data_IF_588511712051
#
_entry.id   IF_588511712051
#
_cell.length_a   1.000
_cell.length_b   1.000
_cell.length_c   1.000
_cell.angle_alpha   90.00
_cell.angle_beta   90.00
_cell.angle_gamma   90.00
#
_symmetry.space_group_name_H-M   'P 1'
#
loop_
_entity.id
_entity.type
_entity.pdbx_description
1 polymer ?
#
# COMPACT_ATOMS: atom_id res chain seq x y z
N UNK A 1 3.10 7.38 29.77
CA UNK A 1 3.96 7.04 28.56
C UNK A 1 4.84 6.02 28.81
N UNK A 2 4.22 4.70 29.65
CA UNK A 2 4.69 3.04 29.03
C UNK A 2 3.51 2.21 28.67
N UNK A 3 2.62 2.65 27.80
CA UNK A 3 1.89 1.52 26.93
C UNK A 3 2.72 1.04 25.48
N UNK A 4 3.40 0.12 25.59
CA UNK A 4 4.27 -1.16 25.02
C UNK A 4 3.61 -0.59 23.62
N UNK A 5 4.45 -0.24 22.70
CA UNK A 5 3.97 -0.11 21.26
C UNK A 5 3.73 -1.77 20.74
N UNK A 6 2.44 -1.68 20.42
CA UNK A 6 1.55 -2.94 19.87
C UNK A 6 2.19 -3.60 19.64
N UNK A 7 3.24 -5.09 19.47
CA UNK A 7 4.09 -5.84 18.96
C UNK A 7 3.09 -6.50 17.90
N UNK A 8 1.89 -6.65 17.58
CA UNK A 8 1.07 -7.03 16.71
C UNK A 8 1.83 -6.22 15.51
N UNK A 9 1.08 -4.62 15.90
CA UNK A 9 1.08 -3.56 14.64
C UNK A 9 2.88 -3.74 13.94
N UNK A 10 3.61 -3.34 15.11
CA UNK A 10 5.09 -3.38 15.07
C UNK A 10 5.48 -4.90 13.91
N UNK A 11 5.33 -5.74 14.20
CA UNK A 11 5.76 -6.78 13.59
C UNK A 11 5.05 -6.46 12.13
N UNK A 12 3.54 -6.74 11.99
CA UNK A 12 3.03 -6.26 10.84
C UNK A 12 3.48 -5.17 9.64
N UNK A 13 4.09 -3.99 10.29
CA UNK A 13 4.75 -3.28 9.62
C UNK A 13 6.60 -3.58 9.51
N UNK A 14 7.23 -4.27 10.13
CA UNK A 14 8.29 -4.43 9.67
C UNK A 14 8.22 -5.90 8.74
N UNK A 15 7.25 -6.66 8.43
CA UNK A 15 7.06 -8.26 7.58
C UNK A 15 6.27 -7.57 6.47
N UNK A 16 5.82 -6.57 5.95
CA UNK A 16 5.09 -5.70 5.09
C UNK A 16 6.13 -4.72 4.22
N UNK A 17 7.36 -3.92 4.95
CA UNK A 17 8.32 -3.58 4.76
C UNK A 17 9.10 -4.45 4.22
N UNK A 18 9.86 -5.36 4.83
CA UNK A 18 10.68 -6.33 4.03
C UNK A 18 9.90 -7.05 2.82
N UNK A 19 8.69 -7.25 2.93
CA UNK A 19 7.77 -8.30 1.56
C UNK A 19 7.62 -7.04 0.30
N UNK A 20 7.79 -6.08 0.61
CA UNK A 20 7.48 -4.60 -0.45
C UNK A 20 8.98 -4.25 -1.01
N UNK A 21 9.66 -4.62 -0.16
CA UNK A 21 11.91 -4.51 -0.50
C UNK A 21 11.80 -5.68 -1.55
N UNK A 22 11.17 -6.55 -1.30
CA UNK A 22 11.59 -7.95 -1.86
C UNK A 22 10.77 -7.44 -3.01
N UNK A 23 9.65 -7.31 -3.22
CA UNK A 23 8.99 -7.04 -4.65
C UNK A 23 8.87 -6.08 -5.23
N UNK A 24 9.99 -4.77 -4.91
CA UNK A 24 10.27 -4.20 -5.80
C UNK A 24 11.97 -4.87 -6.54
N UNK A 25 12.55 -5.11 -5.65
CA UNK A 25 13.38 -6.34 -5.70
C UNK A 25 13.54 -6.96 -6.97
N UNK A 26 12.49 -7.80 -6.96
CA UNK A 26 11.29 -8.76 -8.42
C UNK A 26 11.30 -8.18 -9.30
N UNK A 27 10.62 -6.84 -9.04
CA UNK A 27 10.14 -6.12 -9.58
C UNK A 27 11.25 -5.79 -10.64
N UNK A 28 12.67 -5.29 -10.25
CA UNK A 28 13.69 -4.43 -10.62
C UNK A 28 14.17 -5.76 -11.42
N UNK A 29 14.50 -6.91 -10.89
CA UNK A 29 15.49 -7.95 -11.55
C UNK A 29 14.33 -8.81 -12.80
N UNK A 30 13.52 -8.84 -13.05
CA UNK A 30 12.39 -9.17 -13.61
C UNK A 30 12.57 -8.41 -14.89
N UNK A 31 12.32 -6.79 -14.55
CA UNK A 31 12.31 -5.31 -15.67
C UNK A 31 13.75 -5.78 -15.89
N UNK A 32 15.15 -5.83 -15.71
CA UNK A 32 16.24 -6.04 -16.03
C UNK A 32 16.50 -7.47 -17.13
N UNK A 33 16.17 -8.37 -16.45
CA UNK A 33 16.05 -9.64 -17.18
C UNK A 33 15.34 -9.73 -19.14
N UNK A 34 14.23 -8.71 -18.61
CA UNK A 34 13.40 -8.66 -19.96
C UNK A 34 13.71 -7.62 -20.96
N UNK A 35 14.59 -6.60 -20.32
CA UNK A 35 15.13 -5.38 -20.67
C UNK A 35 15.69 -5.89 -21.81
N UNK A 36 15.42 -6.58 -23.37
CA UNK A 36 16.18 -6.68 -24.47
C UNK A 36 17.18 -5.73 -24.85
N UNK A 37 16.38 -4.19 -24.76
CA UNK A 37 16.98 -3.24 -25.51
C UNK A 37 17.43 -2.44 -23.95
N UNK A 38 18.93 -1.80 -24.00
CA UNK A 38 19.99 -0.51 -23.43
C UNK A 38 18.63 0.28 -23.34
N UNK A 39 17.78 0.26 -22.25
CA UNK A 39 17.54 1.20 -21.36
C UNK A 39 18.36 2.26 -20.66
N UNK A 40 18.84 3.57 -21.25
CA UNK A 40 19.17 4.67 -20.35
C UNK A 40 19.47 4.20 -19.16
N UNK A 41 20.94 4.16 -18.44
CA UNK A 41 20.89 4.19 -16.84
C UNK A 41 20.23 5.10 -16.16
N UNK A 42 19.20 5.11 -15.03
CA UNK A 42 18.51 5.89 -14.22
C UNK A 42 18.37 5.69 -12.93
N UNK A 43 19.52 7.04 -12.60
CA UNK A 43 19.92 7.19 -11.15
C UNK A 43 18.80 7.59 -10.31
N UNK A 44 19.15 7.68 -9.15
CA UNK A 44 18.32 8.52 -8.12
C UNK A 44 18.69 10.09 -8.26
N UNK A 45 19.87 10.16 -8.46
CA UNK A 45 20.59 12.02 -8.77
C UNK A 45 20.40 12.37 -10.29
N UNK A 46 18.85 11.84 -11.12
CA UNK A 46 18.23 12.19 -12.23
C UNK A 46 17.42 12.76 -11.85
N UNK A 47 17.18 13.95 -11.36
CA UNK A 47 16.13 15.36 -10.46
C UNK A 47 15.12 15.60 -11.47
N UNK A 48 14.71 14.23 -12.61
CA UNK A 48 13.74 14.54 -13.70
C UNK A 48 11.99 13.89 -13.47
N UNK A 49 11.15 14.92 -12.62
CA UNK A 49 9.89 14.46 -11.87
C UNK A 49 9.15 13.03 -12.85
N UNK A 50 9.25 13.43 -14.11
CA UNK A 50 8.84 12.42 -15.07
C UNK A 50 9.21 11.10 -15.06
N UNK A 51 10.30 10.60 -14.75
CA UNK A 51 10.85 9.61 -14.36
C UNK A 51 11.05 9.44 -12.80
N UNK A 52 10.13 10.08 -12.05
CA UNK A 52 10.33 9.43 -10.34
C UNK A 52 9.29 8.37 -10.28
N UNK A 53 10.34 7.53 -9.36
CA UNK A 53 10.16 5.95 -9.30
C UNK A 53 10.38 4.66 -10.58
N UNK A 54 11.31 5.42 -11.40
CA UNK A 54 11.23 4.57 -12.69
C UNK A 54 12.77 4.01 -12.32
N UNK A 55 13.74 3.79 -11.66
CA UNK A 55 15.56 3.94 -11.85
C UNK A 55 15.52 2.16 -12.09
N UNK A 56 15.98 2.33 -12.42
CA UNK A 56 17.17 0.84 -12.93
C UNK A 56 17.89 0.21 -11.88
N UNK A 57 17.87 0.65 -10.73
CA UNK A 57 18.86 0.18 -9.74
C UNK A 57 18.04 -0.11 -8.87
N UNK A 58 17.71 -1.12 -8.13
CA UNK A 58 17.29 -1.20 -6.15
C UNK A 58 17.47 -0.74 -5.23
N UNK A 59 18.96 -0.35 -5.35
CA UNK A 59 19.40 0.67 -4.74
C UNK A 59 19.16 2.32 -4.54
N UNK A 60 18.77 2.82 -5.71
CA UNK A 60 18.34 4.02 -5.73
C UNK A 60 16.96 3.96 -4.76
N UNK A 61 16.20 2.60 -4.93
CA UNK A 61 14.83 2.25 -4.28
C UNK A 61 15.04 3.17 -2.53
N UNK A 62 15.98 2.13 -2.24
CA UNK A 62 16.45 1.90 -1.10
C UNK A 62 17.01 3.35 -0.51
N UNK A 63 18.21 3.79 -0.65
CA UNK A 63 18.57 5.29 -0.68
C UNK A 63 17.64 6.23 -0.39
N UNK A 64 16.55 6.60 -1.61
CA UNK A 64 15.75 7.40 -1.77
C UNK A 64 14.40 7.08 -0.16
N UNK A 65 13.97 5.72 -0.23
CA UNK A 65 12.82 5.17 1.34
C UNK A 65 14.08 5.54 1.99
N UNK A 66 15.28 5.79 2.53
CA UNK A 66 16.56 5.71 3.55
C UNK A 66 16.20 7.21 3.68
N UNK A 67 16.70 8.16 3.00
CA UNK A 67 16.42 9.73 3.29
C UNK A 67 14.97 10.29 3.81
N UNK A 68 13.38 9.53 2.76
CA UNK A 68 12.57 10.03 3.34
C UNK A 68 12.45 9.35 4.94
N UNK A 69 12.65 8.00 4.87
CA UNK A 69 12.31 7.66 6.34
C UNK A 69 12.95 8.48 7.85
N UNK A 70 14.68 8.66 7.56
CA UNK A 70 15.46 9.46 8.41
C UNK A 70 14.87 10.78 8.11
N UNK A 71 14.23 11.50 7.37
CA UNK A 71 14.02 12.93 7.48
C UNK A 71 12.40 13.12 7.82
N UNK A 72 11.62 12.18 7.75
CA UNK A 72 10.45 11.83 8.28
C UNK A 72 10.28 11.44 10.11
N UNK A 73 11.73 10.74 9.76
CA UNK A 73 11.84 10.75 11.44
C UNK A 73 12.41 11.67 12.73
N UNK A 74 13.25 12.38 12.04
CA UNK A 74 13.83 13.67 12.43
C UNK A 74 12.61 14.78 12.65
N UNK A 75 11.74 14.81 11.89
CA UNK A 75 10.47 15.72 11.65
C UNK A 75 9.61 15.36 13.08
N UNK A 76 9.21 14.14 13.22
CA UNK A 76 8.73 13.81 13.78
C UNK A 76 9.15 13.64 15.14
N UNK A 77 10.65 13.34 15.31
CA UNK A 77 10.87 13.82 16.75
C UNK A 77 11.20 15.11 17.31
N UNK A 78 11.90 16.05 16.37
CA UNK A 78 11.81 17.28 16.91
C UNK A 78 9.97 17.77 17.37
N UNK A 79 9.15 17.14 16.54
CA UNK A 79 7.77 17.85 16.72
C UNK A 79 7.03 16.95 18.06
N UNK A 80 7.50 16.07 18.56
CA UNK A 80 7.06 14.83 19.54
C UNK A 80 6.21 15.74 20.55
N UNK A 81 6.63 17.13 21.56
CA UNK A 81 5.76 18.03 22.10
C UNK A 81 4.46 18.48 21.50
N UNK A 82 4.19 18.65 20.27
CA UNK A 82 3.37 19.11 19.73
C UNK A 82 2.27 18.05 19.00
N UNK A 83 1.43 18.16 20.14
CA UNK A 83 -0.42 17.50 19.93
C UNK A 83 -1.02 16.90 18.42
N UNK A 84 -0.87 18.36 18.02
CA UNK A 84 -1.85 18.66 16.79
C UNK A 84 -1.06 17.59 15.75
N UNK A 85 0.21 17.79 15.54
CA UNK A 85 1.08 17.50 14.71
C UNK A 85 0.88 15.81 14.60
N UNK A 86 0.92 15.18 15.77
CA UNK A 86 0.92 14.58 15.97
C UNK A 86 -0.65 13.44 15.57
N UNK A 87 -1.67 13.83 15.88
CA UNK A 87 -2.74 13.32 15.61
C UNK A 87 -3.16 14.08 14.09
N UNK A 88 -2.71 14.85 13.30
CA UNK A 88 -2.87 14.89 12.11
C UNK A 88 -1.82 13.79 11.14
N UNK A 89 -0.54 13.51 11.58
CA UNK A 89 -0.30 12.08 10.89
C UNK A 89 -0.48 11.26 11.15
N UNK A 90 -0.72 11.25 12.31
CA UNK A 90 -1.75 10.06 12.44
C UNK A 90 -3.25 9.37 11.43
N UNK A 91 -3.98 10.41 11.88
CA UNK A 91 -5.22 10.71 10.45
C UNK A 91 -4.45 10.22 9.39
N UNK A 92 -3.87 11.03 8.63
CA UNK A 92 -3.11 11.16 7.44
C UNK A 92 -2.67 9.71 6.69
N UNK A 93 -2.11 8.96 8.02
CA UNK A 93 -1.33 7.80 8.09
C UNK A 93 -2.50 6.58 7.50
N UNK A 94 -3.46 6.71 8.75
CA UNK A 94 -4.44 5.40 8.58
C UNK A 94 -5.53 5.40 7.22
N UNK A 95 -5.99 7.46 6.95
CA UNK A 95 -6.41 7.69 6.02
C UNK A 95 -5.86 7.03 4.79
N UNK A 96 -4.38 7.30 4.43
CA UNK A 96 -3.89 6.85 3.61
C UNK A 96 -3.96 5.17 2.99
N UNK A 97 -3.78 4.45 4.44
CA UNK A 97 -4.15 2.74 4.27
C UNK A 97 -5.57 2.61 4.15
N UNK A 98 -6.53 3.11 4.33
CA UNK A 98 -8.01 2.88 4.00
C UNK A 98 -8.17 3.53 2.45
N UNK A 99 -7.21 4.41 1.92
CA UNK A 99 -7.52 4.35 0.36
C UNK A 99 -6.81 3.07 -0.54
N UNK A 100 -6.16 2.49 0.23
CA UNK A 100 -5.15 1.29 -0.59
C UNK A 100 -5.99 0.80 -1.52
N UNK A 101 -7.31 0.43 -0.88
CA UNK A 101 -8.33 -0.94 -1.62
C UNK A 101 -9.01 0.17 -2.53
N UNK A 102 -9.25 1.55 -2.69
CA UNK A 102 -10.05 2.43 -3.40
C UNK A 102 -9.75 2.41 -5.25
N UNK A 103 -8.52 2.11 -5.83
CA UNK A 103 -8.27 2.00 -7.33
C UNK A 103 -8.31 0.32 -7.40
N UNK A 104 -8.01 -0.11 -6.80
CA UNK A 104 -8.69 -1.79 -7.09
C UNK A 104 -10.05 -1.35 -7.34
N UNK A 105 -10.84 -1.01 -6.29
CA UNK A 105 -12.32 -0.90 -6.27
C UNK A 105 -13.05 -0.46 -7.51
N UNK A 106 -12.35 0.73 -8.02
CA UNK A 106 -12.64 1.34 -9.14
C UNK A 106 -12.05 0.78 -10.69
N UNK A 107 -10.93 0.19 -10.57
CA UNK A 107 -10.65 -0.49 -11.46
C UNK A 107 -11.20 -1.88 -11.85
N UNK A 108 -12.11 -2.74 -10.96
CA UNK A 108 -12.85 -4.06 -11.17
C UNK A 108 -14.51 -3.43 -11.43
N UNK A 109 -14.76 -2.22 -10.74
CA UNK A 109 -15.83 -1.74 -11.26
C UNK A 109 -15.67 -1.03 -13.11
N UNK A 110 -14.89 -0.44 -13.58
CA UNK A 110 -15.18 0.11 -14.76
C UNK A 110 -14.33 -1.31 -15.94
N UNK A 111 -13.87 -2.12 -15.40
CA UNK A 111 -13.69 -3.47 -16.00
C UNK A 111 -14.94 -4.19 -16.24
N UNK A 112 -15.37 -4.39 -15.30
CA UNK A 112 -16.35 -5.24 -14.67
C UNK A 112 -15.82 -6.65 -14.76
N UNK A 113 -14.64 -6.38 -14.22
CA UNK A 113 -14.20 -8.28 -14.36
C UNK A 113 -13.25 -8.21 -13.49
N UNK A 114 -12.99 -9.14 -12.62
CA UNK A 114 -11.65 -9.31 -11.21
C UNK A 114 -10.69 -10.81 -12.10
N UNK A 115 -10.71 -10.49 -13.46
CA UNK A 115 -9.74 -11.46 -13.68
C UNK A 115 -7.95 -11.26 -13.29
N UNK A 116 -7.33 -11.74 -12.71
CA UNK A 116 -6.13 -11.92 -12.39
C UNK A 116 -6.08 -11.21 -11.04
N UNK A 117 -7.07 -11.49 -10.09
CA UNK A 117 -7.41 -11.20 -8.56
C UNK A 117 -7.41 -12.38 -7.79
N UNK A 118 -7.00 -12.65 -6.96
CA UNK A 118 -6.82 -13.89 -6.24
C UNK A 118 -7.96 -13.57 -4.97
N UNK A 119 -9.36 -14.46 -5.13
CA UNK A 119 -10.28 -14.33 -3.79
C UNK A 119 -10.25 -14.41 -2.63
N UNK A 120 -9.01 -16.25 -2.21
CA UNK A 120 -8.11 -16.17 -1.22
C UNK A 120 -7.42 -14.56 -0.56
N UNK A 121 -6.64 -13.94 -1.43
CA UNK A 121 -6.02 -12.63 -0.85
C UNK A 121 -7.41 -11.65 -0.57
N UNK A 122 -7.95 -11.62 -1.32
CA UNK A 122 -9.52 -10.22 -1.11
C UNK A 122 -9.35 -10.97 0.40
N UNK A 123 -9.97 -12.48 1.02
CA UNK A 123 -11.02 -12.50 1.64
C UNK A 123 -9.89 -12.46 3.32
N UNK A 124 -9.05 -12.94 2.95
CA UNK A 124 -7.32 -12.69 4.07
C UNK A 124 -7.08 -11.20 4.29
N UNK A 125 -6.99 -10.28 3.28
CA UNK A 125 -7.46 -8.81 3.26
C UNK A 125 -8.47 -8.14 4.54
N UNK A 126 -9.68 -8.64 3.98
CA UNK A 126 -11.18 -8.41 4.80
C UNK A 126 -11.24 -8.86 6.03
N UNK A 127 -10.67 -10.05 6.25
CA UNK A 127 -10.53 -10.81 7.51
C UNK A 127 -9.54 -9.84 8.40
N UNK A 128 -7.96 -9.59 7.96
CA UNK A 128 -7.47 -8.81 8.50
C UNK A 128 -7.25 -7.56 9.05
N UNK A 129 -8.69 -6.81 8.10
CA UNK A 129 -9.06 -4.98 8.71
C UNK A 129 -9.96 -5.62 9.49
N UNK A 130 -10.77 -6.61 9.69
CA UNK A 130 -11.96 -6.83 10.79
C UNK A 130 -11.02 -6.96 12.24
N UNK A 131 -10.52 -7.77 11.95
CA UNK A 131 -9.70 -8.18 13.44
C UNK A 131 -9.23 -6.67 13.54
N UNK A 132 -8.15 -6.29 13.12
CA UNK A 132 -7.31 -5.01 13.13
C UNK A 132 -8.35 -3.56 13.59
N UNK A 133 -9.74 -3.61 13.10
CA UNK A 133 -10.96 -2.62 13.55
C UNK A 133 -11.20 -2.96 14.65
N UNK A 134 -11.24 -4.48 14.97
CA UNK A 134 -11.66 -4.96 16.24
C UNK A 134 -10.98 -4.85 17.50
N UNK A 135 -9.96 -4.90 16.92
CA UNK A 135 -8.90 -4.64 18.03
C UNK A 135 -8.94 -3.22 18.60
N UNK A 136 -8.67 -2.47 17.97
CA UNK A 136 -8.43 -0.84 18.34
C UNK A 136 -10.15 -0.59 19.01
N UNK A 137 -10.91 -1.14 18.56
CA UNK A 137 -12.19 -0.95 19.44
C UNK A 137 -12.11 -1.38 20.85
N UNK A 138 -11.76 -2.57 21.08
CA UNK A 138 -11.30 -3.19 22.42
C UNK A 138 -10.41 -2.22 23.05
N UNK A 139 -9.31 -1.86 22.59
CA UNK A 139 -8.43 -0.79 23.27
C UNK A 139 -8.87 0.56 23.13
N UNK A 140 -9.85 0.99 23.17
CA UNK A 140 -10.19 2.52 23.12
C UNK A 140 -9.55 3.23 22.55
N UNK A 141 -8.88 2.80 20.98
CA UNK A 141 -8.37 3.88 20.64
C UNK A 141 -8.60 4.92 20.20
N UNK A 142 -8.01 6.16 19.61
CA UNK A 142 -8.25 7.32 19.36
C UNK A 142 -9.50 7.02 18.09
N UNK A 143 -10.01 8.12 18.27
CA UNK A 143 -11.58 8.07 17.14
C UNK A 143 -11.38 7.55 15.63
N UNK A 144 -10.19 8.48 15.11
CA UNK A 144 -9.85 8.14 13.93
C UNK A 144 -9.28 6.86 13.38
N UNK A 145 -8.88 6.24 14.65
CA UNK A 145 -8.63 4.58 14.41
C UNK A 145 -9.94 3.50 13.91
N UNK A 146 -10.98 3.56 14.26
CA UNK A 146 -12.19 3.22 14.43
C UNK A 146 -12.62 3.39 12.71
N UNK A 147 -12.85 4.80 12.84
CA UNK A 147 -13.65 5.44 11.57
C UNK A 147 -12.87 5.07 10.53
N UNK A 148 -11.49 4.85 10.35
CA UNK A 148 -10.80 4.71 9.11
C UNK A 148 -10.71 2.74 9.10
N UNK A 149 -10.69 2.13 10.48
CA UNK A 149 -10.65 0.80 9.87
C UNK A 149 -12.03 0.58 9.13
N UNK A 150 -13.29 1.20 9.86
CA UNK A 150 -14.44 0.81 9.49
C UNK A 150 -14.52 1.23 8.02
N UNK A 151 -14.12 2.54 7.52
CA UNK A 151 -14.15 2.72 6.35
C UNK A 151 -13.16 1.46 5.20
N UNK A 152 -12.39 0.84 5.77
CA UNK A 152 -10.78 0.23 5.14
C UNK A 152 -12.03 -1.08 5.24
N UNK A 153 -12.59 -1.57 6.30
CA UNK A 153 -13.41 -3.06 5.97
C UNK A 153 -14.42 -3.41 4.98
N UNK A 154 -15.14 -1.45 4.94
CA UNK A 154 -16.55 -1.05 3.99
C UNK A 154 -15.93 -1.50 2.67
N UNK A 155 -14.81 -1.21 2.36
CA UNK A 155 -13.88 -1.00 1.00
C UNK A 155 -13.54 -2.56 0.58
N UNK A 156 -13.36 -2.99 1.56
CA UNK A 156 -13.06 -4.63 1.24
C UNK A 156 -14.09 -5.49 1.14
N UNK A 157 -15.03 -5.37 1.53
CA UNK A 157 -16.31 -5.89 1.61
C UNK A 157 -16.98 -5.33 0.00
N UNK A 158 -16.90 -4.62 -0.38
CA UNK A 158 -17.11 -3.74 -1.55
C UNK A 158 -16.05 -4.62 -2.45
N UNK A 159 -15.25 -4.50 -2.62
CA UNK A 159 -14.79 -5.44 -3.95
C UNK A 159 -14.38 -6.97 -3.35
N UNK A 160 -14.92 -7.79 -2.28
CA UNK A 160 -15.16 -9.11 -1.89
C UNK A 160 -16.72 -9.05 -3.05
N UNK A 161 -18.23 -8.19 -2.63
CA UNK A 161 -18.92 -8.11 -3.49
C UNK A 161 -18.93 -8.34 -4.76
N UNK A 162 -17.73 -7.52 -5.31
CA UNK A 162 -17.29 -7.29 -6.83
C UNK A 162 -17.16 -8.44 -7.52
N UNK A 163 -15.83 -9.21 -6.79
CA UNK A 163 -15.33 -10.30 -7.10
C UNK A 163 -16.48 -11.21 -6.86
N UNK A 164 -17.57 -11.35 -6.06
CA UNK A 164 -18.45 -12.72 -6.52
C UNK A 164 -19.32 -12.12 -7.83
N UNK A 165 -20.12 -11.15 -7.92
CA UNK A 165 -20.77 -10.73 -8.84
C UNK A 165 -20.00 -10.64 -10.47
N UNK A 166 -18.58 -10.19 -10.90
CA UNK A 166 -17.65 -10.49 -11.87
C UNK A 166 -17.64 -12.03 -11.88
N UNK A 167 -17.81 -12.45 -11.01
CA UNK A 167 -17.07 -14.14 -11.43
C UNK A 167 -17.24 -14.81 -12.57
N UNK A 168 -18.35 -14.43 -13.32
CA UNK A 168 -19.10 -15.11 -13.81
C UNK A 168 -18.72 -14.45 -15.78
N UNK A 169 -17.96 -13.05 -15.19
CA UNK A 169 -17.79 -12.25 -16.82
C UNK A 169 -16.52 -12.91 -17.29
N UNK A 170 -16.58 -12.97 -18.44
CA UNK A 170 -15.66 -12.93 -19.38
C UNK A 170 -14.65 -11.95 -19.05
N UNK A 171 -13.02 -12.58 -19.31
CA UNK A 171 -11.78 -11.76 -19.37
C UNK A 171 -12.11 -10.66 -20.09
N UNK A 172 -12.09 -8.92 -19.43
CA UNK A 172 -12.10 -8.06 -20.41
C UNK A 172 -11.71 -8.38 -21.38
N UNK A 173 -12.02 -8.31 -22.70
CA UNK A 173 -11.43 -8.55 -24.05
C UNK A 173 -10.03 -7.42 -24.05
N UNK A 174 -8.67 -8.24 -24.59
CA UNK A 174 -7.74 -7.31 -24.75
C UNK A 174 -8.22 -6.79 -26.34
N UNK A 175 -9.04 -5.98 -26.45
CA UNK A 175 -8.53 -5.58 -27.61
C UNK A 175 -7.08 -5.63 -27.54
N UNK A 176 -6.27 -6.85 -28.43
CA UNK A 176 -5.09 -6.15 -28.97
C UNK A 176 -4.68 -5.05 -29.52
N UNK A 177 -4.49 -4.11 -29.31
CA UNK A 177 -4.02 -2.69 -30.60
C UNK A 177 -2.89 -3.46 -31.28
N UNK A 178 -3.55 -4.61 -32.65
CA UNK A 178 -2.98 -4.89 -33.48
C UNK A 178 -2.90 -2.97 -34.09
N UNK A 179 -1.60 -2.88 -35.10
CA UNK A 179 -1.33 -1.97 -35.67
C UNK A 179 -0.64 -0.74 -34.74
#
# INVERSE_FOLDING_TARGET
>A
FSSRYELPLLVQSVVMNLTMFLMIHLCVMVRRNNAIMRTRERVFSDFDSRYFWQWTDFQSYVDFMLVVWAVGAAITYLMLSVTWFMETVGFLAVFTEAMLGLPQFMRNFKNKSTHGMSISMVFMWTAGDLFKTGYFFLRHAPTQFWICGLLQVSLDIAILSQVYFYRKNPAPRNTHRGD
#
